data_IF_185128895943
#
_entry.id   IF_185128895943
#
_cell.length_a   1.000
_cell.length_b   1.000
_cell.length_c   1.000
_cell.angle_alpha   90.00
_cell.angle_beta   90.00
_cell.angle_gamma   90.00
#
_symmetry.space_group_name_H-M   'P 1'
#
loop_
_entity.id
_entity.type
_entity.pdbx_description
1 polymer ?
#
# COMPACT_ATOMS: atom_id res chain seq x y z
N UNK A 1 -22.96 53.09 -28.39
CA UNK A 1 -22.89 52.84 -27.26
C UNK A 1 -24.32 51.92 -27.29
N UNK A 2 -24.15 50.31 -26.85
CA UNK A 2 -24.07 49.48 -26.22
C UNK A 2 -23.37 48.54 -25.94
N UNK A 3 -22.14 48.69 -24.89
CA UNK A 3 -21.67 47.42 -24.42
C UNK A 3 -22.34 46.50 -23.93
N UNK A 4 -22.22 45.41 -24.46
CA UNK A 4 -23.08 43.84 -23.94
C UNK A 4 -21.78 43.15 -22.89
N UNK A 5 -22.12 43.67 -21.36
CA UNK A 5 -21.11 43.09 -20.48
C UNK A 5 -21.29 41.67 -20.59
N UNK A 6 -20.48 40.75 -20.28
CA UNK A 6 -20.02 39.52 -20.28
C UNK A 6 -20.20 38.64 -18.68
N UNK A 7 -21.52 38.60 -18.62
CA UNK A 7 -22.41 37.78 -17.80
C UNK A 7 -22.45 36.01 -18.17
N UNK A 8 -21.77 35.18 -17.67
CA UNK A 8 -21.52 35.13 -16.33
C UNK A 8 -20.56 33.79 -16.50
N UNK A 9 -19.30 34.41 -16.11
CA UNK A 9 -18.02 33.34 -15.64
C UNK A 9 -18.60 32.54 -14.18
N UNK A 10 -19.53 31.62 -13.88
CA UNK A 10 -20.07 30.94 -12.91
C UNK A 10 -20.65 29.21 -12.75
N UNK A 11 -19.42 28.60 -13.84
CA UNK A 11 -19.03 27.35 -13.63
C UNK A 11 -17.82 27.61 -12.22
N UNK A 12 -18.42 27.54 -11.68
CA UNK A 12 -17.96 27.08 -10.13
C UNK A 12 -16.41 26.01 -10.70
N UNK A 13 -15.35 26.72 -10.55
CA UNK A 13 -13.67 26.57 -10.63
C UNK A 13 -13.87 25.16 -9.09
N UNK A 14 -14.42 23.83 -9.26
CA UNK A 14 -14.29 22.84 -8.51
C UNK A 14 -12.62 23.19 -7.88
N UNK A 15 -13.27 23.28 -6.85
CA UNK A 15 -11.39 23.57 -5.56
C UNK A 15 -10.57 22.51 -5.82
N UNK A 16 -9.65 23.22 -6.25
CA UNK A 16 -8.67 22.39 -6.54
C UNK A 16 -7.83 22.29 -5.23
N UNK A 17 -8.13 21.52 -4.28
CA UNK A 17 -7.67 21.24 -3.18
C UNK A 17 -6.41 20.41 -4.06
N UNK A 18 -4.97 21.55 -3.12
CA UNK A 18 -3.98 20.78 -4.01
C UNK A 18 -3.52 19.38 -3.44
N UNK A 19 -3.51 18.55 -4.59
CA UNK A 19 -3.40 16.92 -4.07
C UNK A 19 -2.14 16.72 -3.41
N UNK A 20 -2.74 15.69 -2.32
CA UNK A 20 -1.11 15.21 -1.39
C UNK A 20 -0.07 14.94 -2.46
N UNK A 21 0.71 14.69 -2.68
CA UNK A 21 1.54 13.41 -3.44
C UNK A 21 1.11 12.33 -4.04
N UNK A 22 0.89 11.84 -5.10
CA UNK A 22 0.62 11.19 -5.12
C UNK A 22 1.47 9.39 -4.68
N UNK A 23 1.39 8.48 -3.93
CA UNK A 23 1.49 7.83 -3.13
C UNK A 23 2.96 6.71 -3.98
N UNK A 24 3.23 6.84 -5.29
CA UNK A 24 3.98 6.60 -6.19
C UNK A 24 4.82 7.32 -6.60
N UNK A 25 4.82 8.66 -6.22
CA UNK A 25 5.94 9.61 -6.35
C UNK A 25 6.63 9.53 -5.32
N UNK A 26 6.25 9.45 -4.29
CA UNK A 26 7.26 9.09 -2.87
C UNK A 26 8.24 7.78 -3.14
N UNK A 27 9.54 8.17 -2.28
CA UNK A 27 10.21 7.07 -1.86
C UNK A 27 9.75 6.01 -1.45
N UNK A 28 9.95 4.51 -1.63
CA UNK A 28 9.07 3.74 -0.69
C UNK A 28 10.06 3.59 0.16
N UNK A 29 11.42 4.46 0.63
CA UNK A 29 12.09 3.93 2.20
C UNK A 29 11.39 4.84 3.01
N UNK A 30 10.67 6.08 2.47
CA UNK A 30 9.83 7.28 3.05
C UNK A 30 8.29 6.35 3.58
N UNK A 31 7.93 5.15 3.41
CA UNK A 31 6.60 4.54 3.57
C UNK A 31 6.62 3.75 4.94
N UNK A 32 8.21 3.43 5.04
CA UNK A 32 8.91 3.06 6.51
C UNK A 32 8.80 1.32 6.44
N UNK A 33 8.41 0.96 5.91
CA UNK A 33 7.83 -0.80 5.87
C UNK A 33 8.91 -1.29 5.58
N UNK A 34 9.64 -0.79 4.47
CA UNK A 34 11.09 -1.66 4.27
C UNK A 34 11.80 -1.46 5.05
N UNK A 35 12.28 -0.44 5.61
CA UNK A 35 13.07 -0.33 6.56
C UNK A 35 12.96 -0.27 8.14
N UNK A 36 11.88 -0.93 8.66
CA UNK A 36 10.74 -1.55 9.60
C UNK A 36 11.35 -3.43 9.20
N UNK A 37 10.83 -3.78 8.26
CA UNK A 37 11.45 -5.07 7.78
C UNK A 37 12.82 -5.60 7.99
N UNK A 38 13.57 -4.85 7.58
CA UNK A 38 15.43 -4.98 7.52
C UNK A 38 15.51 -4.72 9.23
N UNK A 39 15.08 -4.43 10.22
CA UNK A 39 15.22 -4.04 11.37
C UNK A 39 14.85 -5.44 12.05
N UNK A 40 13.32 -6.01 11.27
CA UNK A 40 12.83 -7.34 12.04
C UNK A 40 13.35 -8.57 11.50
N UNK A 41 14.43 -8.81 10.67
CA UNK A 41 14.91 -9.12 10.07
C UNK A 41 16.21 -9.88 11.05
N UNK A 42 16.98 -8.56 11.63
CA UNK A 42 18.11 -8.54 12.02
C UNK A 42 17.74 -8.58 13.64
N UNK A 43 16.87 -8.44 14.25
CA UNK A 43 15.93 -9.03 15.31
C UNK A 43 15.72 -10.30 15.58
N UNK A 44 15.11 -10.99 14.65
CA UNK A 44 15.12 -12.74 14.04
C UNK A 44 16.49 -13.17 14.30
N UNK A 45 16.94 -12.58 13.73
CA UNK A 45 18.46 -13.63 13.41
C UNK A 45 19.26 -13.18 14.51
N UNK A 46 19.79 -12.35 15.03
CA UNK A 46 19.74 -11.76 16.79
C UNK A 46 18.87 -13.13 17.84
N UNK A 47 17.91 -13.22 17.60
CA UNK A 47 17.31 -13.74 18.33
C UNK A 47 17.29 -15.17 17.98
N UNK A 48 17.50 -15.88 17.14
CA UNK A 48 17.65 -17.44 16.52
C UNK A 48 19.39 -17.98 17.34
N UNK A 49 20.06 -16.47 17.52
CA UNK A 49 21.77 -17.00 18.09
C UNK A 49 21.67 -16.67 19.43
N UNK A 50 20.91 -16.25 20.04
CA UNK A 50 20.74 -16.50 21.74
C UNK A 50 19.64 -17.38 22.25
N UNK A 51 18.64 -17.84 21.31
CA UNK A 51 17.66 -18.38 21.68
C UNK A 51 17.91 -20.36 21.70
N UNK A 52 17.40 -21.08 22.72
CA UNK A 52 17.88 -22.46 23.19
C UNK A 52 16.76 -23.11 22.02
N UNK A 53 16.90 -24.44 21.57
CA UNK A 53 16.76 -24.80 20.07
C UNK A 53 14.71 -25.28 20.44
N UNK A 54 14.54 -24.90 21.50
CA UNK A 54 12.79 -25.48 21.48
C UNK A 54 12.28 -24.14 21.03
N UNK A 55 12.38 -23.31 20.71
CA UNK A 55 11.97 -22.09 19.94
C UNK A 55 12.27 -21.91 18.38
N UNK A 56 13.35 -23.08 17.60
CA UNK A 56 13.79 -22.96 16.63
C UNK A 56 12.72 -22.92 15.33
N UNK A 57 11.57 -24.03 15.64
CA UNK A 57 10.16 -23.91 14.97
C UNK A 57 9.33 -22.04 14.73
N UNK A 58 9.85 -22.02 15.89
CA UNK A 58 8.80 -20.63 16.28
C UNK A 58 9.18 -19.44 15.24
N UNK A 59 11.07 -19.13 15.70
CA UNK A 59 11.92 -18.55 14.82
C UNK A 59 11.62 -18.83 13.50
N UNK A 60 11.48 -20.11 12.66
CA UNK A 60 11.52 -20.23 11.51
C UNK A 60 10.12 -19.67 10.51
N UNK A 61 9.66 -19.95 11.47
CA UNK A 61 7.82 -19.75 11.07
C UNK A 61 8.03 -17.84 10.52
N UNK A 62 8.06 -17.09 11.86
CA UNK A 62 8.51 -16.13 12.00
C UNK A 62 9.32 -15.27 10.80
N UNK A 63 10.64 -16.00 10.45
CA UNK A 63 11.49 -15.47 9.40
C UNK A 63 10.71 -15.73 8.01
N UNK A 64 9.94 -16.67 8.04
CA UNK A 64 9.42 -17.18 6.76
C UNK A 64 8.07 -15.89 6.67
N UNK A 65 7.39 -15.64 7.43
CA UNK A 65 6.50 -14.45 7.49
C UNK A 65 7.09 -12.98 6.82
N UNK A 66 8.31 -12.85 8.03
CA UNK A 66 9.22 -11.37 7.27
C UNK A 66 9.47 -11.71 5.79
N UNK A 67 10.04 -13.11 5.10
CA UNK A 67 10.28 -12.80 3.82
C UNK A 67 8.99 -12.74 2.70
N UNK A 68 8.00 -12.97 3.57
CA UNK A 68 6.60 -12.99 2.76
C UNK A 68 6.33 -11.48 2.61
N UNK A 69 6.26 -10.61 3.49
CA UNK A 69 6.35 -9.60 3.75
C UNK A 69 7.33 -8.72 2.50
N UNK A 70 8.64 -8.86 2.74
CA UNK A 70 9.55 -8.45 2.05
C UNK A 70 8.99 -8.53 0.49
N UNK A 71 8.59 -10.04 -0.36
CA UNK A 71 8.59 -10.12 -1.25
C UNK A 71 7.22 -9.58 -1.72
N UNK A 72 6.34 -9.05 -0.93
CA UNK A 72 5.02 -8.20 -1.20
C UNK A 72 5.34 -6.46 -1.23
N UNK A 73 6.11 -6.46 -0.49
CA UNK A 73 6.87 -5.10 -0.61
C UNK A 73 7.61 -4.57 -1.76
N UNK A 74 8.43 -5.86 -2.07
CA UNK A 74 9.22 -5.38 -3.69
C UNK A 74 8.51 -5.12 -4.75
N UNK A 75 7.07 -6.01 -4.54
CA UNK A 75 5.86 -6.24 -5.95
C UNK A 75 5.13 -4.68 -6.15
N UNK A 76 4.99 -3.83 -4.53
CA UNK A 76 4.35 -2.78 -4.13
C UNK A 76 5.27 -2.03 -4.83
N UNK A 77 6.81 -2.27 -4.97
CA UNK A 77 7.71 -0.65 -5.32
C UNK A 77 7.68 -1.31 -6.90
N UNK A 78 7.64 -2.39 -7.18
CA UNK A 78 7.93 -2.55 -8.74
C UNK A 78 7.07 -2.07 -9.39
N UNK A 79 5.45 -2.00 -8.99
CA UNK A 79 4.40 -1.46 -9.13
C UNK A 79 4.44 0.12 -9.11
N UNK A 80 4.77 0.49 -8.01
CA UNK A 80 5.24 2.21 -7.39
C UNK A 80 6.11 2.82 -8.82
N UNK A 81 7.11 2.02 -8.81
CA UNK A 81 8.08 2.43 -10.37
C UNK A 81 7.74 2.62 -11.11
N UNK A 82 7.25 1.40 -12.40
CA UNK A 82 5.98 1.54 -13.39
C UNK A 82 5.33 2.43 -13.19
N UNK A 83 4.53 3.02 -12.51
CA UNK A 83 3.56 4.09 -12.38
C UNK A 83 4.44 5.44 -12.05
N UNK A 84 5.82 5.20 -11.78
CA UNK A 84 6.43 6.66 -12.31
C UNK A 84 6.77 6.79 -13.74
N UNK A 85 7.53 5.84 -14.05
CA UNK A 85 7.59 6.03 -15.57
C UNK A 85 7.02 5.86 -16.52
N UNK A 86 5.12 5.55 -16.51
CA UNK A 86 4.57 5.33 -17.15
C UNK A 86 3.44 6.99 -17.08
N UNK A 87 3.63 7.51 -15.97
CA UNK A 87 2.58 8.47 -15.15
C UNK A 87 1.15 7.81 -15.74
N UNK A 88 0.70 7.75 -15.00
CA UNK A 88 -0.82 7.55 -14.45
C UNK A 88 -1.64 8.84 -15.39
N UNK A 89 -1.36 10.28 -15.17
CA UNK A 89 -1.61 11.19 -15.78
C UNK A 89 -1.42 11.70 -16.91
N UNK A 90 -0.31 10.67 -17.57
CA UNK A 90 -0.09 11.18 -18.93
C UNK A 90 -1.23 11.78 -20.09
N UNK A 91 -0.95 13.39 -20.15
CA UNK A 91 -1.69 13.61 -21.47
C UNK A 91 -1.41 13.27 -22.77
N UNK A 92 -0.39 12.91 -22.69
CA UNK A 92 0.24 12.52 -24.46
C UNK A 92 -0.18 11.01 -24.82
N UNK A 93 -1.20 10.18 -24.18
CA UNK A 93 -1.82 8.94 -24.37
C UNK A 93 -3.12 9.89 -24.58
N UNK A 94 -3.95 8.67 -25.69
CA UNK A 94 -5.00 8.87 -25.41
C UNK A 94 -5.95 8.25 -24.82
N UNK A 95 -6.96 8.82 -24.21
CA UNK A 95 -7.75 9.05 -23.25
C UNK A 95 -8.07 7.66 -22.91
N UNK A 96 -9.06 6.65 -23.78
CA UNK A 96 -8.66 4.93 -23.92
C UNK A 96 -7.78 4.32 -23.62
N UNK A 97 -6.22 4.40 -23.32
CA UNK A 97 -5.17 4.03 -23.39
C UNK A 97 -4.70 4.34 -22.04
N UNK A 98 -5.11 5.45 -21.46
CA UNK A 98 -4.59 6.21 -20.23
C UNK A 98 -5.06 5.53 -19.48
N UNK A 99 -6.86 5.51 -19.30
CA UNK A 99 -7.65 4.98 -18.67
C UNK A 99 -7.39 3.12 -18.59
N UNK A 100 -6.63 2.44 -19.97
CA UNK A 100 -6.88 1.45 -19.97
C UNK A 100 -5.71 1.24 -18.67
N UNK A 101 -4.53 1.60 -18.81
CA UNK A 101 -3.18 1.59 -17.88
C UNK A 101 -3.37 1.97 -16.58
N UNK A 102 -4.48 2.71 -16.28
CA UNK A 102 -5.05 3.36 -14.83
C UNK A 102 -5.94 1.79 -14.25
N UNK A 103 -6.80 0.86 -14.98
CA UNK A 103 -7.46 0.23 -14.27
C UNK A 103 -6.59 -1.21 -14.46
N UNK A 104 -5.16 -1.02 -14.99
CA UNK A 104 -4.70 -2.54 -15.11
C UNK A 104 -3.65 -2.47 -13.63
N UNK A 105 -3.18 -1.27 -13.41
CA UNK A 105 -2.80 -0.56 -12.18
C UNK A 105 -3.25 -1.20 -10.98
N UNK A 106 -4.41 -0.75 -11.16
CA UNK A 106 -5.82 -0.74 -10.03
C UNK A 106 -5.64 -2.29 -9.70
N UNK A 107 -6.33 -2.85 -10.56
CA UNK A 107 -6.28 -4.62 -11.02
C UNK A 107 -4.75 -5.30 -10.05
N UNK A 108 -3.87 -4.70 -10.23
CA UNK A 108 -2.55 -5.24 -9.45
C UNK A 108 -2.82 -4.54 -8.04
N UNK A 109 -3.09 -3.38 -7.91
CA UNK A 109 -3.37 -3.25 -6.52
C UNK A 109 -4.29 -4.18 -5.68
N UNK A 110 -5.69 -4.45 -6.56
CA UNK A 110 -5.97 -5.30 -5.36
C UNK A 110 -5.61 -6.74 -5.08
N UNK A 111 -5.24 -7.76 -6.33
CA UNK A 111 -4.09 -8.37 -6.38
C UNK A 111 -2.98 -8.39 -5.01
N UNK A 112 -2.44 -7.27 -4.59
CA UNK A 112 -1.81 -7.22 -4.06
C UNK A 112 -2.48 -7.20 -2.37
N UNK A 113 -3.44 -6.30 -2.33
CA UNK A 113 -3.88 -6.38 -1.13
C UNK A 113 -4.54 -7.45 -0.73
N UNK A 114 -5.24 -8.41 -1.61
CA UNK A 114 -5.85 -9.79 -1.53
C UNK A 114 -4.53 -10.66 -0.75
N UNK A 115 -3.59 -10.37 -1.70
CA UNK A 115 -1.95 -11.12 -0.81
C UNK A 115 -1.64 -10.45 0.51
N UNK A 116 -1.58 -9.63 0.62
CA UNK A 116 -1.38 -8.53 1.83
C UNK A 116 -2.42 -9.28 3.22
N UNK A 117 -4.07 -9.38 2.69
CA UNK A 117 -5.02 -10.06 3.41
C UNK A 117 -4.35 -11.57 3.71
N UNK A 118 -4.37 -12.43 3.14
CA UNK A 118 -3.80 -13.79 3.08
C UNK A 118 -2.76 -13.90 3.89
N UNK A 119 -1.69 -12.43 3.86
CA UNK A 119 -0.30 -13.19 4.54
C UNK A 119 -0.71 -12.41 5.96
N UNK A 120 -1.74 -11.30 6.35
CA UNK A 120 -2.49 -11.31 7.65
C UNK A 120 -2.78 -12.62 8.30
N UNK A 121 -3.71 -13.24 7.34
CA UNK A 121 -4.18 -13.99 7.90
C UNK A 121 -3.46 -15.18 8.51
N UNK A 122 -2.23 -15.16 7.60
CA UNK A 122 -1.38 -16.66 8.58
C UNK A 122 -0.22 -15.79 9.51
N UNK A 123 -0.34 -14.40 9.62
CA UNK A 123 0.58 -13.88 10.70
C UNK A 123 -0.74 -14.47 12.03
N UNK A 124 -1.83 -14.20 11.81
CA UNK A 124 -3.00 -14.51 12.93
C UNK A 124 -2.75 -15.77 13.57
N UNK A 125 -2.74 -16.65 12.42
CA UNK A 125 -2.37 -18.29 12.80
C UNK A 125 -1.43 -18.44 13.20
N UNK A 126 -0.31 -17.91 13.09
CA UNK A 126 0.79 -17.89 13.91
C UNK A 126 0.87 -17.81 14.91
N UNK A 127 0.52 -16.37 15.24
CA UNK A 127 0.26 -15.70 16.56
C UNK A 127 -0.41 -16.68 17.73
N UNK A 128 -1.47 -16.90 17.15
CA UNK A 128 -2.47 -17.95 17.70
C UNK A 128 -1.40 -19.65 18.53
N UNK A 129 -1.18 -20.08 17.38
CA UNK A 129 0.07 -21.07 17.51
C UNK A 129 0.86 -20.92 18.69
N UNK A 130 1.81 -20.05 18.31
CA UNK A 130 2.68 -18.92 19.50
C UNK A 130 1.83 -19.47 21.04
N UNK A 131 1.21 -18.61 21.16
CA UNK A 131 0.11 -17.99 22.58
C UNK A 131 -0.02 -19.50 22.65
N UNK A 132 -0.63 -20.51 22.02
CA UNK A 132 -0.90 -21.87 22.69
C UNK A 132 0.51 -22.81 23.02
N UNK A 133 1.58 -22.90 22.66
CA UNK A 133 2.98 -22.81 22.94
C UNK A 133 3.72 -23.14 24.12
N UNK A 134 3.23 -21.89 24.18
CA UNK A 134 3.49 -20.82 25.71
C UNK A 134 3.25 -21.06 27.15
N UNK A 135 1.81 -21.55 27.24
CA UNK A 135 1.51 -21.87 28.03
C UNK A 135 1.70 -22.97 28.92
N UNK A 136 2.49 -22.72 30.44
CA UNK A 136 2.34 -23.60 30.89
C UNK A 136 4.22 -24.14 32.06
N UNK A 137 4.96 -22.92 31.08
CA UNK A 137 6.59 -23.06 31.63
C UNK A 137 7.06 -22.03 32.34
N UNK A 138 7.77 -22.73 33.61
CA UNK A 138 8.57 -22.24 34.66
C UNK A 138 9.56 -21.16 34.21
N UNK A 139 9.26 -20.15 34.28
CA UNK A 139 10.29 -19.13 33.03
C UNK A 139 11.35 -18.34 34.31
N UNK A 140 12.50 -19.15 33.71
CA UNK A 140 13.74 -18.13 34.57
C UNK A 140 13.82 -17.15 33.47
N UNK A 141 15.04 -16.61 33.97
CA UNK A 141 15.04 -14.81 33.28
C UNK A 141 15.67 -14.69 32.02
N UNK A 142 16.05 -15.65 31.72
CA UNK A 142 16.83 -16.27 30.17
C UNK A 142 15.36 -16.34 29.58
N UNK A 143 14.66 -17.42 29.49
CA UNK A 143 13.12 -17.35 28.73
C UNK A 143 12.27 -16.02 29.07
N UNK A 144 12.44 -15.04 29.80
CA UNK A 144 11.69 -13.78 30.53
C UNK A 144 11.85 -13.15 28.91
N UNK A 145 13.24 -12.74 29.01
CA UNK A 145 13.79 -11.66 28.03
C UNK A 145 13.78 -12.78 26.55
N UNK A 146 13.30 -13.77 26.44
CA UNK A 146 13.47 -14.69 25.10
C UNK A 146 11.43 -14.01 24.70
N UNK A 147 10.83 -14.26 25.59
CA UNK A 147 9.72 -14.18 25.38
C UNK A 147 9.41 -13.11 25.27
N UNK A 148 9.92 -11.62 26.03
CA UNK A 148 9.99 -9.95 25.39
C UNK A 148 9.94 -9.97 24.05
N UNK A 149 10.79 -10.48 23.57
CA UNK A 149 11.78 -10.28 22.45
C UNK A 149 10.60 -10.74 21.01
N UNK A 150 10.31 -11.71 21.43
CA UNK A 150 9.52 -12.90 20.06
C UNK A 150 8.00 -11.86 20.50
N UNK A 151 7.61 -11.36 21.44
CA UNK A 151 6.69 -10.52 21.42
C UNK A 151 6.64 -9.11 21.19
N UNK A 152 7.67 -8.37 21.38
CA UNK A 152 8.44 -7.37 20.69
C UNK A 152 8.31 -7.07 18.97
N UNK A 153 8.55 -8.83 18.43
CA UNK A 153 9.06 -8.96 16.96
C UNK A 153 7.40 -9.50 16.67
N UNK A 154 6.57 -10.17 17.13
CA UNK A 154 5.12 -10.61 17.12
C UNK A 154 4.07 -8.77 16.83
N UNK A 155 4.53 -7.93 17.56
CA UNK A 155 4.19 -6.42 17.39
C UNK A 155 4.21 -5.99 16.25
N UNK A 156 5.56 -5.98 15.98
CA UNK A 156 6.77 -4.96 14.40
C UNK A 156 5.86 -6.10 13.36
N UNK A 157 5.71 -6.90 13.42
CA UNK A 157 4.98 -7.78 12.34
C UNK A 157 3.68 -7.57 11.90
N UNK A 158 2.64 -7.26 13.04
CA UNK A 158 0.93 -6.72 13.06
C UNK A 158 1.58 -5.03 12.42
N UNK A 159 2.29 -4.15 12.95
CA UNK A 159 2.76 -3.18 12.41
C UNK A 159 2.98 -3.23 10.99
N UNK A 160 3.99 -3.67 10.42
CA UNK A 160 4.29 -3.56 9.34
C UNK A 160 2.82 -4.33 8.16
N UNK A 161 2.10 -5.45 8.66
CA UNK A 161 0.98 -5.65 8.03
C UNK A 161 0.15 -4.33 8.22
N UNK A 162 -0.25 -3.64 8.99
CA UNK A 162 -0.99 -2.34 8.87
C UNK A 162 -0.71 -1.38 8.12
N UNK A 163 0.71 -1.49 8.09
CA UNK A 163 1.22 0.09 7.47
C UNK A 163 1.51 -0.71 5.72
N UNK A 164 1.15 -2.07 5.17
CA UNK A 164 1.28 -2.58 4.22
C UNK A 164 -0.38 -2.14 3.77
N UNK A 165 -0.98 -2.06 4.66
CA UNK A 165 -2.92 -2.12 4.53
C UNK A 165 -3.21 -0.63 3.86
N UNK A 166 -2.40 0.16 5.04
CA UNK A 166 -3.02 1.65 4.87
C UNK A 166 -1.83 2.12 3.00
N UNK A 167 -0.82 1.78 3.12
CA UNK A 167 -0.17 2.27 1.71
C UNK A 167 -0.71 1.63 0.02
N UNK A 168 -1.20 0.48 0.42
CA UNK A 168 -1.94 -0.01 -0.57
C UNK A 168 -3.53 0.58 -0.78
N UNK A 169 -4.31 1.21 0.18
CA UNK A 169 -5.31 1.88 0.38
C UNK A 169 -5.14 3.18 -0.10
N UNK A 170 -4.44 3.76 -0.04
CA UNK A 170 -3.56 5.07 -0.35
C UNK A 170 -3.48 4.97 -1.83
N UNK A 171 -2.70 3.86 -2.23
CA UNK A 171 -2.70 3.82 -3.75
C UNK A 171 -3.89 3.57 -4.62
N UNK A 172 -4.32 2.45 -4.07
CA UNK A 172 -6.17 2.35 -4.59
C UNK A 172 -7.48 3.65 -4.62
N UNK A 173 -7.51 4.37 -3.43
CA UNK A 173 -7.92 5.54 -3.70
C UNK A 173 -7.60 6.70 -4.49
N UNK A 174 -6.41 6.56 -4.86
CA UNK A 174 -5.67 7.85 -5.84
C UNK A 174 -6.12 7.11 -7.37
N UNK A 175 -5.99 5.90 -7.28
CA UNK A 175 -6.28 5.32 -8.65
C UNK A 175 -7.96 5.50 -9.16
N UNK A 176 -8.55 5.00 -8.29
CA UNK A 176 -10.00 5.07 -8.28
C UNK A 176 -10.20 6.59 -8.54
N UNK A 177 -9.34 7.75 -7.79
CA UNK A 177 -10.05 9.10 -8.02
C UNK A 177 -9.57 9.30 -9.57
N UNK A 178 -8.47 8.97 -10.09
CA UNK A 178 -7.82 9.45 -11.01
C UNK A 178 -9.23 9.08 -12.20
N UNK A 179 -9.47 7.85 -11.80
CA UNK A 179 -10.76 7.39 -12.55
C UNK A 179 -11.88 7.60 -13.09
N UNK A 180 -12.13 7.79 -11.61
CA UNK A 180 -13.65 8.50 -11.77
C UNK A 180 -13.67 9.93 -12.36
N UNK A 181 -12.54 10.79 -11.86
CA UNK A 181 -12.22 12.31 -13.01
C UNK A 181 -12.26 12.26 -14.06
N UNK A 182 -11.36 10.88 -14.93
CA UNK A 182 -11.23 10.73 -16.33
C UNK A 182 -12.63 10.53 -16.94
N UNK A 183 -13.44 9.37 -16.06
CA UNK A 183 -14.82 8.73 -16.30
C UNK A 183 -15.39 9.98 -16.77
N UNK A 184 -15.33 11.36 -15.82
CA UNK A 184 -16.45 12.29 -15.81
C UNK A 184 -15.64 13.40 -16.89
N UNK A 185 -14.83 13.07 -17.18
CA UNK A 185 -13.94 14.21 -18.14
C UNK A 185 -14.94 14.08 -19.50
N UNK A 186 -14.46 12.50 -19.87
CA UNK A 186 -15.25 12.05 -21.45
C UNK A 186 -16.66 12.39 -21.48
N UNK A 187 -17.21 12.69 -20.69
CA UNK A 187 -18.87 12.94 -20.89
C UNK A 187 -18.76 14.10 -21.09
N UNK A 188 -17.97 14.73 -20.61
CA UNK A 188 -18.47 16.63 -20.72
C UNK A 188 -17.76 16.87 -21.89
N UNK A 189 -16.52 16.36 -22.22
CA UNK A 189 -16.43 16.25 -23.57
C UNK A 189 -17.53 16.31 -24.71
N UNK A 190 -17.85 14.66 -24.23
CA UNK A 190 -19.24 14.29 -25.89
C UNK A 190 -20.66 15.06 -25.57
N UNK A 191 -20.89 15.68 -24.19
CA UNK A 191 -21.75 16.44 -24.32
C UNK A 191 -21.55 18.63 -24.85
N UNK A 192 -19.98 18.69 -25.03
CA UNK A 192 -19.54 20.03 -25.55
C UNK A 192 -19.20 20.00 -26.70
N UNK A 193 -18.98 18.87 -27.78
CA UNK A 193 -18.78 17.99 -29.01
C UNK A 193 -20.30 18.39 -29.65
N UNK A 194 -21.68 18.16 -29.21
CA UNK A 194 -22.81 17.85 -30.13
C UNK A 194 -23.53 19.26 -30.29
N UNK A 195 -22.81 20.42 -29.56
CA UNK A 195 -23.25 21.55 -30.12
C UNK A 195 -22.32 22.57 -30.75
N UNK A 196 -22.17 22.43 -31.82
CA UNK A 196 -21.09 23.86 -32.23
C UNK A 196 -22.28 24.90 -31.84
N UNK A 197 -22.10 26.02 -31.06
CA UNK A 197 -22.73 27.25 -31.17
C UNK A 197 -22.74 27.52 -32.64
N UNK A 198 -23.47 27.73 -33.55
CA UNK A 198 -24.12 28.41 -34.96
C UNK A 198 -24.04 29.83 -34.37
N UNK A 199 -22.37 30.44 -34.60
CA UNK A 199 -22.62 32.07 -35.07
C UNK A 199 -23.17 32.94 -36.01
#
# INVERSE_FOLDING_TARGET
>A
DVQYESLESVYHMKQFVPRRESPWKIDSEATGVSAKLRLLEEELLNLDKVCPSDNSKVLSLLSKQAKRYQALVGKIDDLCRRMQNSDPCDATLGPEFRTQSQTEFLLECFRFQQRASETGQKLVALQTEITRSNQGDQLNQAKMNTRRSLDLIKNNLKEVQRNLEIWLARIIGDLEGILARDGASCVREFYVSRYPFVQ
#
